data_IF_191634743477
#
_entry.id   IF_191634743477
#
_cell.length_a   1.000
_cell.length_b   1.000
_cell.length_c   1.000
_cell.angle_alpha   90.00
_cell.angle_beta   90.00
_cell.angle_gamma   90.00
#
_symmetry.space_group_name_H-M   'P 1'
#
loop_
_entity.id
_entity.type
_entity.pdbx_description
1 polymer ?
#
# COMPACT_ATOMS: atom_id res chain seq x y z
N UNK A 1 -11.13 2.19 20.55
CA UNK A 1 -12.04 3.85 20.14
C UNK A 1 -11.29 3.83 18.62
N UNK A 2 -12.01 3.95 17.79
CA UNK A 2 -11.74 4.19 16.55
C UNK A 2 -11.49 5.54 16.14
N UNK A 3 -10.51 6.04 15.84
CA UNK A 3 -10.31 7.37 15.59
C UNK A 3 -11.21 7.26 14.31
N UNK A 4 -12.22 8.97 14.05
CA UNK A 4 -12.53 9.29 13.04
C UNK A 4 -11.60 9.64 12.04
N UNK A 5 -12.59 9.31 10.51
CA UNK A 5 -12.17 9.57 9.11
C UNK A 5 -11.27 11.32 9.42
N UNK A 6 -12.12 12.16 10.30
CA UNK A 6 -12.20 13.40 10.01
C UNK A 6 -10.83 13.71 10.90
N UNK A 7 -10.79 13.14 12.19
CA UNK A 7 -9.34 13.26 13.20
C UNK A 7 -8.39 13.06 12.43
N UNK A 8 -8.33 11.64 11.63
CA UNK A 8 -7.48 11.17 10.81
C UNK A 8 -6.62 12.19 9.95
N UNK A 9 -7.99 12.76 9.19
CA UNK A 9 -7.47 13.75 8.34
C UNK A 9 -6.67 15.04 8.91
N UNK A 10 -7.35 15.39 10.03
CA UNK A 10 -6.54 16.59 10.94
C UNK A 10 -5.33 16.29 11.41
N UNK A 11 -4.98 15.15 12.05
CA UNK A 11 -3.95 14.59 12.25
C UNK A 11 -2.47 14.44 11.01
N UNK A 12 -3.04 14.30 10.23
CA UNK A 12 -2.42 13.94 9.44
C UNK A 12 -2.07 15.39 8.00
N UNK A 13 -2.52 16.60 8.51
CA UNK A 13 -2.12 17.77 7.87
C UNK A 13 -1.55 18.36 8.93
N UNK A 14 -1.57 18.15 10.49
CA UNK A 14 -0.79 18.60 11.42
C UNK A 14 0.40 18.22 11.59
N UNK A 15 1.05 16.88 11.02
CA UNK A 15 3.16 16.31 11.09
C UNK A 15 3.16 17.29 10.58
N UNK A 16 4.71 17.18 10.77
CA UNK A 16 6.06 18.11 10.59
C UNK A 16 6.09 18.39 8.69
N UNK A 17 5.92 19.04 8.11
CA UNK A 17 6.22 19.33 7.12
C UNK A 17 8.32 18.47 6.63
N UNK A 18 7.84 17.58 5.56
CA UNK A 18 9.54 17.36 5.84
C UNK A 18 10.20 17.88 5.03
N UNK A 19 11.67 18.31 4.90
CA UNK A 19 12.00 18.85 3.77
C UNK A 19 12.37 18.55 2.44
N UNK A 20 11.82 18.46 1.58
CA UNK A 20 11.37 18.04 0.39
C UNK A 20 12.66 18.29 -0.56
N UNK A 21 13.79 18.92 -0.45
CA UNK A 21 15.27 18.72 -0.80
C UNK A 21 16.20 17.83 -0.46
N UNK A 22 15.96 17.20 0.65
CA UNK A 22 16.53 15.77 1.15
C UNK A 22 16.36 14.71 0.82
N UNK A 23 15.45 14.25 0.63
CA UNK A 23 14.59 13.35 0.49
C UNK A 23 15.61 11.93 -0.61
N UNK A 24 16.03 11.06 -0.22
CA UNK A 24 16.74 10.09 -0.52
C UNK A 24 15.76 9.15 -1.84
N UNK A 25 15.71 9.15 -2.69
CA UNK A 25 15.10 8.13 -4.10
C UNK A 25 14.75 6.80 -3.31
N UNK A 26 13.84 6.14 -3.08
CA UNK A 26 13.41 4.48 -3.49
C UNK A 26 14.57 3.68 -3.90
N UNK A 27 15.09 3.04 -3.63
CA UNK A 27 15.84 1.83 -4.31
C UNK A 27 15.13 0.44 -4.26
N UNK A 28 14.11 0.23 -3.25
CA UNK A 28 13.07 -0.80 -3.32
C UNK A 28 12.11 -0.79 -3.95
N UNK A 29 12.08 -1.65 -5.07
CA UNK A 29 11.03 -1.37 -6.29
C UNK A 29 9.53 -2.46 -5.79
N UNK A 30 8.60 -1.18 -5.25
CA UNK A 30 7.85 -1.96 -4.93
C UNK A 30 6.58 -2.68 -5.20
N UNK A 31 6.01 -2.15 -6.70
CA UNK A 31 5.30 -2.66 -8.17
C UNK A 31 6.44 -3.57 -8.60
N UNK A 32 7.25 -3.92 -9.02
CA UNK A 32 8.15 -5.06 -9.52
C UNK A 32 7.74 -6.33 -8.80
N UNK A 33 7.85 -5.97 -7.04
CA UNK A 33 8.13 -6.75 -6.17
C UNK A 33 6.51 -7.59 -6.20
N UNK A 34 5.74 -6.83 -6.29
CA UNK A 34 3.86 -7.50 -6.20
C UNK A 34 3.96 -7.69 -7.77
N UNK A 35 4.33 -7.38 -8.74
CA UNK A 35 4.27 -7.87 -10.30
C UNK A 35 4.53 -9.65 -10.54
N UNK A 36 3.62 -10.65 -10.52
CA UNK A 36 3.17 -11.75 -10.68
C UNK A 36 2.39 -11.98 -12.04
N UNK A 37 2.64 -10.94 -12.71
CA UNK A 37 1.73 -11.02 -13.92
C UNK A 37 0.43 -12.03 -14.43
N UNK A 38 -0.08 -11.88 -13.30
CA UNK A 38 -1.27 -12.93 -12.67
C UNK A 38 -1.24 -14.27 -13.15
N UNK A 39 0.19 -14.45 -12.86
CA UNK A 39 0.25 -16.33 -12.62
C UNK A 39 0.13 -16.83 -11.22
N UNK A 40 0.29 -15.40 -10.60
CA UNK A 40 -0.21 -15.76 -9.22
C UNK A 40 -1.18 -14.94 -8.14
N UNK A 41 -1.00 -14.95 -7.30
CA UNK A 41 -1.47 -13.82 -5.98
C UNK A 41 -0.23 -13.84 -5.35
N UNK A 42 0.08 -12.10 -4.97
CA UNK A 42 0.93 -12.12 -4.23
C UNK A 42 0.20 -11.62 -2.20
N UNK A 43 0.66 -11.95 -1.25
CA UNK A 43 0.11 -11.60 -0.17
C UNK A 43 0.74 -10.35 0.44
N UNK A 44 0.20 -9.10 0.84
CA UNK A 44 1.00 -8.16 1.26
C UNK A 44 0.45 -7.88 2.52
N UNK A 45 1.23 -8.08 3.81
CA UNK A 45 0.78 -8.26 5.06
C UNK A 45 0.19 -6.77 5.30
N UNK A 46 -0.71 -6.16 5.97
CA UNK A 46 -1.28 -4.76 5.94
C UNK A 46 -1.06 -4.59 7.61
N UNK A 47 0.19 -4.08 8.18
CA UNK A 47 0.25 -3.87 9.88
C UNK A 47 0.08 -2.61 9.85
N UNK A 48 -0.65 -2.48 11.33
CA UNK A 48 -0.48 -1.20 12.01
C UNK A 48 0.73 -0.44 12.23
N UNK A 49 0.74 0.94 12.01
CA UNK A 49 1.39 1.85 12.27
C UNK A 49 2.00 1.77 13.80
N UNK A 50 1.20 2.12 14.73
CA UNK A 50 0.68 1.47 16.49
C UNK A 50 0.98 0.14 16.59
N UNK A 51 1.68 -1.09 16.05
CA UNK A 51 2.15 -1.78 16.54
C UNK A 51 3.24 -1.82 17.24
N UNK A 52 3.65 -2.35 18.77
CA UNK A 52 4.91 -2.29 19.73
C UNK A 52 5.90 -2.85 19.19
N UNK A 53 5.69 -3.96 18.12
CA UNK A 53 6.47 -4.64 18.18
C UNK A 53 6.84 -4.81 16.25
N UNK A 54 6.56 -3.97 15.50
CA UNK A 54 6.56 -2.92 13.70
C UNK A 54 7.25 -3.69 13.22
N UNK A 55 8.92 -3.49 13.67
CA UNK A 55 10.30 -3.42 13.46
C UNK A 55 10.45 -5.05 13.36
N UNK A 56 9.61 -5.70 14.52
CA UNK A 56 10.64 -6.96 14.54
C UNK A 56 9.19 -7.50 13.54
N UNK A 57 8.31 -7.72 13.91
CA UNK A 57 7.16 -8.25 13.05
C UNK A 57 7.81 -8.42 11.15
N UNK A 58 8.41 -7.43 10.88
CA UNK A 58 8.25 -6.49 9.62
C UNK A 58 9.78 -8.21 9.27
N UNK A 59 11.24 -7.80 10.01
CA UNK A 59 11.93 -8.69 10.16
C UNK A 59 11.76 -10.18 9.64
N UNK A 60 10.58 -10.63 10.54
CA UNK A 60 10.57 -12.27 10.36
C UNK A 60 9.55 -12.46 9.43
N UNK A 61 8.48 -11.40 9.23
CA UNK A 61 7.79 -11.25 7.30
C UNK A 61 8.87 -11.66 6.68
N UNK A 62 10.08 -10.64 6.67
CA UNK A 62 11.29 -10.76 5.32
C UNK A 62 11.99 -12.43 5.51
N UNK A 63 12.47 -13.05 6.92
CA UNK A 63 12.82 -14.19 6.87
C UNK A 63 11.64 -15.53 6.30
N UNK A 64 9.85 -15.01 6.37
CA UNK A 64 9.42 -15.40 5.76
C UNK A 64 9.03 -15.25 3.90
N UNK A 65 9.78 -14.23 3.85
CA UNK A 65 9.91 -14.40 1.82
C UNK A 65 9.02 -13.55 1.32
N UNK A 66 8.29 -13.24 2.46
CA UNK A 66 7.10 -11.94 1.76
C UNK A 66 7.74 -10.98 0.92
N UNK A 67 7.35 -10.69 -0.09
CA UNK A 67 7.63 -9.71 -1.18
C UNK A 67 7.47 -8.45 -0.95
N UNK A 68 6.24 -7.81 -0.11
CA UNK A 68 5.96 -6.15 0.24
C UNK A 68 5.17 -6.78 1.40
N UNK A 69 5.17 -5.25 1.95
CA UNK A 69 4.69 -5.03 3.30
C UNK A 69 3.69 -3.75 3.31
N UNK A 70 2.28 -3.90 3.82
CA UNK A 70 1.56 -2.54 4.09
C UNK A 70 1.34 -2.00 5.40
N UNK A 71 2.34 -0.28 5.69
CA UNK A 71 1.13 0.21 6.74
C UNK A 71 0.65 1.16 7.01
N UNK A 72 -0.53 0.94 7.89
CA UNK A 72 -1.55 1.92 8.09
C UNK A 72 -1.15 3.35 9.25
N UNK A 73 -1.11 3.89 9.15
CA UNK A 73 -0.93 4.79 9.98
C UNK A 73 -2.43 5.54 10.66
N UNK A 74 -2.32 5.62 11.83
CA UNK A 74 -3.72 6.26 12.51
C UNK A 74 -3.04 7.38 13.22
N UNK A 75 -1.94 7.63 13.52
CA UNK A 75 -1.32 9.17 14.19
C UNK A 75 0.59 9.33 13.38
N UNK A 76 0.38 9.39 12.27
CA UNK A 76 1.83 9.72 11.31
C UNK A 76 2.71 10.61 12.12
N UNK A 77 2.07 11.79 13.11
CA UNK A 77 3.02 12.36 13.81
C UNK A 77 4.04 11.32 14.94
N UNK A 78 3.78 10.53 15.23
CA UNK A 78 3.87 9.46 16.70
C UNK A 78 4.78 8.39 15.54
N UNK A 79 3.93 7.37 14.78
CA UNK A 79 4.26 6.47 14.06
C UNK A 79 5.23 6.13 12.48
N UNK A 80 5.85 7.72 12.15
CA UNK A 80 6.35 7.68 11.24
C UNK A 80 7.78 7.52 11.68
N UNK A 81 8.04 7.65 12.66
CA UNK A 81 9.46 7.38 13.53
C UNK A 81 9.81 5.74 13.47
N UNK A 82 8.95 4.52 13.93
CA UNK A 82 8.61 3.70 14.26
C UNK A 82 8.79 2.79 12.84
N UNK A 83 8.31 3.10 11.90
CA UNK A 83 7.96 3.03 9.94
C UNK A 83 10.41 3.19 9.86
N UNK A 84 10.64 4.29 10.44
CA UNK A 84 12.35 5.02 9.89
C UNK A 84 12.91 3.51 10.83
N UNK A 85 12.28 2.85 11.55
CA UNK A 85 13.07 1.61 12.27
C UNK A 85 13.10 0.58 11.38
N UNK A 86 11.53 0.17 10.70
CA UNK A 86 11.12 -0.80 9.86
C UNK A 86 11.81 -0.33 8.76
N UNK A 87 11.86 0.13 8.37
CA UNK A 87 13.01 0.87 6.80
C UNK A 87 14.16 0.53 6.97
N UNK A 88 15.03 0.59 8.07
CA UNK A 88 16.76 0.58 8.57
C UNK A 88 16.72 -0.66 8.84
N UNK A 89 15.52 -1.95 9.80
CA UNK A 89 15.47 -3.25 9.82
C UNK A 89 15.31 -4.28 9.06
N UNK A 90 14.73 -3.90 7.50
CA UNK A 90 14.06 -4.69 6.34
C UNK A 90 14.46 -4.12 5.04
N UNK A 91 14.51 -5.22 4.03
CA UNK A 91 14.79 -4.89 3.12
C UNK A 91 13.54 -4.87 2.33
N UNK A 92 12.53 -5.18 2.61
CA UNK A 92 11.26 -5.66 1.81
C UNK A 92 10.37 -4.02 1.46
N UNK A 93 10.05 -3.97 0.54
CA UNK A 93 9.05 -2.87 -0.05
C UNK A 93 7.86 -2.15 0.67
N UNK A 94 7.79 -0.79 1.54
CA UNK A 94 7.28 -0.65 2.13
C UNK A 94 5.45 0.71 1.48
N UNK A 95 4.28 0.21 1.52
CA UNK A 95 3.34 0.48 1.21
C UNK A 95 3.07 1.09 2.08
N UNK A 96 2.38 2.74 1.96
CA UNK A 96 1.91 3.33 2.69
C UNK A 96 0.50 3.59 2.30
N UNK A 97 -0.78 3.13 3.59
CA UNK A 97 -1.91 2.95 3.27
C UNK A 97 -2.96 3.78 3.70
N UNK A 98 -2.35 5.03 4.73
CA UNK A 98 -3.19 6.08 5.45
C UNK A 98 -3.91 6.60 4.16
N UNK A 99 -4.37 8.01 4.77
CA UNK A 99 -5.11 8.81 4.02
C UNK A 99 -3.80 9.95 3.26
N UNK A 100 -3.70 10.17 2.29
CA UNK A 100 -2.76 11.28 1.65
C UNK A 100 -3.31 12.36 0.77
N UNK A 101 -3.42 13.33 1.20
CA UNK A 101 -3.99 14.77 0.47
C UNK A 101 -3.36 15.86 -0.10
N UNK A 102 -1.88 15.42 0.34
CA UNK A 102 -0.93 16.51 -0.08
C UNK A 102 0.57 16.39 -0.86
N UNK A 103 0.83 17.19 -1.31
CA UNK A 103 2.27 16.60 -1.81
C UNK A 103 3.23 16.45 -0.55
N UNK A 104 3.44 17.12 0.49
CA UNK A 104 4.21 17.45 1.36
C UNK A 104 4.37 15.65 2.15
N UNK A 105 3.06 14.91 2.37
CA UNK A 105 2.87 13.61 2.77
C UNK A 105 3.89 12.72 1.66
N UNK A 106 3.93 12.57 0.59
CA UNK A 106 4.64 12.32 -0.29
C UNK A 106 5.85 11.82 0.07
N UNK A 107 6.69 13.27 0.24
CA UNK A 107 8.01 13.68 0.55
C UNK A 107 8.15 13.17 2.15
N UNK A 108 7.16 13.28 3.33
CA UNK A 108 7.15 12.42 4.35
C UNK A 108 7.28 10.90 4.72
N UNK A 109 6.66 10.46 3.47
CA UNK A 109 6.44 8.85 3.44
C UNK A 109 7.95 8.82 2.86
N UNK A 110 8.47 9.03 2.12
CA UNK A 110 9.78 8.75 1.39
C UNK A 110 10.85 8.75 2.18
N UNK A 111 11.09 10.14 3.18
CA UNK A 111 11.90 10.00 4.33
C UNK A 111 12.07 9.44 5.85
N UNK A 112 10.61 8.92 5.78
CA UNK A 112 10.51 7.67 6.75
C UNK A 112 10.57 5.99 6.04
N UNK A 113 10.76 6.17 4.27
CA UNK A 113 11.38 4.95 4.02
C UNK A 113 10.59 3.87 3.30
N UNK A 114 9.03 5.19 3.29
CA UNK A 114 8.46 3.76 2.49
C UNK A 114 8.59 4.18 0.97
N UNK A 115 8.36 3.18 0.03
CA UNK A 115 8.73 3.22 -1.47
C UNK A 115 7.75 2.73 -2.11
N UNK A 116 6.06 2.92 -1.97
CA UNK A 116 5.26 2.94 -2.28
C UNK A 116 3.34 3.72 -1.42
N UNK A 117 2.86 4.57 -2.18
CA UNK A 117 1.92 5.26 -1.85
C UNK A 117 0.50 4.67 -2.26
N UNK A 118 -0.36 4.56 -1.64
CA UNK A 118 -2.19 4.10 -1.48
C UNK A 118 -2.80 5.66 -1.94
N UNK A 119 -3.39 6.48 -2.52
CA UNK A 119 -3.53 7.22 -2.92
C UNK A 119 -5.21 7.04 -2.98
N UNK A 120 -6.74 7.65 -2.64
CA UNK A 120 -7.54 7.15 -2.77
C UNK A 120 -8.35 8.04 -3.75
N UNK A 121 -8.55 7.12 -5.15
CA UNK A 121 -9.10 8.26 -6.20
C UNK A 121 -10.12 9.26 -5.95
N UNK A 122 -11.33 8.69 -5.40
CA UNK A 122 -12.43 9.58 -4.57
C UNK A 122 -12.69 10.59 -3.70
N UNK A 123 -11.31 11.21 -3.03
CA UNK A 123 -11.07 11.83 -2.24
C UNK A 123 -10.17 12.92 -3.14
N UNK A 124 -9.87 12.60 -4.21
CA UNK A 124 -8.32 13.48 -4.80
C UNK A 124 -8.95 13.86 -6.29
N UNK A 125 -8.96 15.78 -6.21
CA UNK A 125 -9.35 16.08 -7.62
C UNK A 125 -8.23 15.98 -8.55
N UNK A 126 -8.53 15.76 -10.13
CA UNK A 126 -7.71 15.06 -10.76
C UNK A 126 -6.14 15.73 -10.98
N UNK A 127 -6.14 17.35 -10.90
CA UNK A 127 -4.70 18.13 -10.51
C UNK A 127 -4.04 17.46 -9.57
N UNK A 128 -4.79 16.97 -7.98
CA UNK A 128 -4.28 16.68 -7.32
C UNK A 128 -3.62 15.67 -6.75
N UNK A 129 -4.57 14.45 -7.98
CA UNK A 129 -4.20 13.14 -8.15
C UNK A 129 -2.81 13.10 -8.99
N UNK A 130 -2.63 13.64 -9.90
CA UNK A 130 -1.75 13.85 -11.34
C UNK A 130 -0.23 14.10 -10.02
N UNK A 131 -0.52 15.13 -9.49
CA UNK A 131 0.58 16.10 -9.02
C UNK A 131 1.24 15.40 -7.47
N UNK A 132 0.31 14.01 -6.69
CA UNK A 132 0.98 13.27 -6.18
C UNK A 132 1.44 11.82 -6.53
N UNK A 133 0.74 11.48 -7.66
CA UNK A 133 1.66 10.54 -8.39
C UNK A 133 2.93 10.85 -9.05
N UNK A 134 2.60 12.49 -9.47
CA UNK A 134 4.33 12.87 -10.00
C UNK A 134 5.46 13.03 -9.18
N UNK A 135 4.94 13.37 -7.40
CA UNK A 135 5.85 13.60 -6.33
C UNK A 135 6.19 12.15 -6.05
N UNK A 136 5.38 11.23 -5.78
CA UNK A 136 5.57 9.69 -5.92
C UNK A 136 6.92 9.23 -6.88
N UNK A 137 6.88 9.74 -8.26
CA UNK A 137 7.74 9.00 -9.23
C UNK A 137 9.04 9.78 -8.87
N UNK A 138 8.91 11.46 -8.79
CA UNK A 138 10.09 11.72 -8.47
C UNK A 138 11.19 11.55 -7.25
N UNK A 139 10.66 10.70 -6.37
CA UNK A 139 11.25 9.93 -5.28
C UNK A 139 11.44 8.73 -5.39
N UNK A 140 10.90 8.15 -6.51
CA UNK A 140 11.43 6.48 -7.21
C UNK A 140 10.40 5.52 -6.24
N UNK A 141 9.23 6.29 -5.69
CA UNK A 141 7.85 5.50 -5.26
C UNK A 141 7.13 4.91 -6.36
N UNK A 142 6.54 4.07 -5.77
CA UNK A 142 5.12 3.23 -6.99
C UNK A 142 4.00 4.40 -5.99
N UNK A 143 3.02 4.73 -7.07
CA UNK A 143 1.95 5.32 -6.76
C UNK A 143 1.23 4.14 -6.92
N UNK A 144 0.18 3.29 -6.33
CA UNK A 144 -1.09 2.93 -6.46
C UNK A 144 -2.07 3.49 -5.94
N UNK A 145 -3.17 3.67 -6.90
CA UNK A 145 -4.65 4.46 -6.93
C UNK A 145 -5.70 3.38 -6.53
N UNK A 146 -6.45 3.83 -5.63
CA UNK A 146 -7.64 2.79 -5.12
C UNK A 146 -8.58 3.40 -6.36
N UNK A 147 -9.57 2.29 -6.92
CA UNK A 147 -10.29 2.72 -7.45
C UNK A 147 -11.84 2.07 -7.37
N UNK A 148 -12.80 2.79 -7.36
CA UNK A 148 -14.03 1.86 -6.71
C UNK A 148 -14.97 1.98 -7.69
N UNK A 149 -14.98 2.62 -8.98
CA UNK A 149 -15.56 3.34 -10.45
C UNK A 149 -14.89 3.12 -11.68
N UNK A 150 -14.86 2.28 -12.56
CA UNK A 150 -14.41 3.10 -14.47
C UNK A 150 -13.82 4.12 -14.54
N UNK A 151 -14.72 5.27 -13.90
CA UNK A 151 -14.49 6.62 -14.34
C UNK A 151 -13.15 6.97 -13.35
N UNK A 152 -12.66 6.29 -12.02
CA UNK A 152 -11.68 6.48 -11.15
C UNK A 152 -10.68 5.94 -11.72
N UNK A 153 -10.72 4.12 -12.33
CA UNK A 153 -9.58 3.65 -13.06
C UNK A 153 -9.23 4.82 -13.97
N UNK A 154 -10.02 5.58 -15.16
CA UNK A 154 -9.52 6.11 -16.35
C UNK A 154 -8.57 7.26 -15.69
N UNK A 155 -8.72 7.73 -15.06
CA UNK A 155 -8.20 9.24 -13.89
C UNK A 155 -6.97 8.46 -13.41
N UNK A 156 -6.83 7.27 -12.34
CA UNK A 156 -5.63 7.00 -12.53
C UNK A 156 -4.59 6.56 -13.51
N UNK A 157 -4.99 6.01 -14.57
CA UNK A 157 -4.11 5.59 -15.64
C UNK A 157 -3.69 6.74 -16.28
N UNK A 158 -4.81 8.43 -15.88
CA UNK A 158 -3.97 9.41 -16.92
C UNK A 158 -3.38 9.99 -15.98
N UNK A 159 -3.62 9.79 -14.82
CA UNK A 159 -2.45 10.17 -13.85
C UNK A 159 -1.17 9.46 -13.73
N UNK A 160 -0.89 8.32 -14.28
CA UNK A 160 0.41 7.44 -14.60
C UNK A 160 0.29 6.90 -13.53
N UNK A 161 -1.06 6.46 -12.54
CA UNK A 161 -0.84 5.19 -11.24
C UNK A 161 0.15 4.15 -11.52
N UNK A 162 0.96 3.83 -11.00
CA UNK A 162 2.37 2.43 -11.28
C UNK A 162 1.33 1.25 -10.97
N UNK A 163 0.06 1.32 -10.02
CA UNK A 163 -1.03 0.14 -9.69
C UNK A 163 -2.12 0.92 -9.71
N UNK A 164 -3.38 -0.02 -10.15
CA UNK A 164 -4.51 0.25 -9.41
C UNK A 164 -5.03 -0.51 -8.60
N UNK A 165 -5.64 -0.36 -7.50
CA UNK A 165 -6.47 -0.69 -6.49
C UNK A 165 -7.20 -0.98 -6.23
N UNK A 166 -8.04 -2.30 -6.16
CA UNK A 166 -9.60 -2.62 -6.65
C UNK A 166 -10.13 -2.83 -5.10
N UNK A 167 -11.54 -2.75 -4.74
CA UNK A 167 -12.25 -3.35 -3.87
C UNK A 167 -12.50 -4.78 -4.48
N UNK A 168 -12.18 -5.77 -3.78
CA UNK A 168 -12.23 -7.26 -3.71
C UNK A 168 -12.92 -8.05 -2.70
N UNK A 169 -14.27 -7.99 -2.65
CA UNK A 169 -15.44 -8.32 -1.49
C UNK A 169 -16.67 -8.95 -1.87
N UNK A 170 -16.77 -9.92 -2.40
CA UNK A 170 -15.73 -11.25 -2.30
C UNK A 170 -14.68 -11.49 -3.04
N UNK A 171 -15.23 -10.70 -4.25
CA UNK A 171 -14.09 -10.82 -5.60
C UNK A 171 -14.37 -9.27 -6.51
N UNK A 172 -13.33 -8.78 -6.92
CA UNK A 172 -13.18 -8.18 -8.16
C UNK A 172 -14.51 -7.61 -8.57
N UNK A 173 -15.35 -6.69 -9.16
CA UNK A 173 -16.57 -6.50 -9.70
C UNK A 173 -15.86 -6.92 -11.04
N UNK A 174 -16.62 -7.41 -12.12
CA UNK A 174 -15.99 -7.73 -13.69
C UNK A 174 -16.27 -6.40 -14.40
N UNK A 175 -16.67 -5.28 -13.98
CA UNK A 175 -16.84 -3.79 -15.02
C UNK A 175 -16.17 -3.50 -14.10
N UNK A 176 -14.91 -2.79 -13.28
CA UNK A 176 -13.88 -2.88 -12.90
C UNK A 176 -12.78 -3.44 -13.80
N UNK A 177 -12.93 -4.63 -13.70
CA UNK A 177 -11.38 -5.44 -14.35
C UNK A 177 -11.69 -4.96 -15.83
N UNK A 178 -13.08 -5.06 -16.50
CA UNK A 178 -13.00 -4.35 -17.94
C UNK A 178 -13.15 -2.81 -18.28
N UNK A 179 -12.68 -2.14 -17.08
CA UNK A 179 -12.29 -0.69 -17.29
C UNK A 179 -10.74 -0.67 -17.17
N UNK A 180 -9.81 -1.52 -16.99
CA UNK A 180 -8.26 -1.33 -16.72
C UNK A 180 -7.90 -1.46 -18.11
N UNK A 181 -6.88 -0.16 -18.00
CA UNK A 181 -5.51 -0.76 -19.07
C UNK A 181 -5.21 -2.12 -19.46
N UNK A 182 -4.75 -2.61 -20.44
CA UNK A 182 -4.36 -3.78 -21.13
C UNK A 182 -2.73 -4.52 -20.19
N UNK A 183 -2.17 -3.77 -18.99
CA UNK A 183 -1.14 -3.56 -18.47
C UNK A 183 -1.16 -3.71 -17.05
N UNK A 184 -2.36 -3.29 -16.47
CA UNK A 184 -1.90 -2.29 -15.09
C UNK A 184 -1.82 -3.69 -14.28
N UNK A 185 -1.23 -3.26 -13.18
CA UNK A 185 -0.85 -3.76 -12.32
C UNK A 185 -2.01 -3.91 -11.04
N UNK A 186 -2.54 -4.93 -10.86
CA UNK A 186 -3.63 -5.11 -9.78
C UNK A 186 -3.33 -5.05 -8.57
N UNK A 187 -3.82 -4.47 -6.85
CA UNK A 187 -3.73 -4.58 -6.10
C UNK A 187 -5.15 -4.86 -5.22
N UNK A 188 -5.63 -6.18 -4.86
CA UNK A 188 -6.54 -6.32 -4.41
C UNK A 188 -6.79 -5.80 -3.10
N UNK A 189 -7.94 -4.90 -2.61
CA UNK A 189 -7.98 -4.45 -1.34
C UNK A 189 -9.17 -5.06 -0.81
N UNK A 190 -8.78 -5.81 -0.05
CA UNK A 190 -9.78 -6.66 1.04
C UNK A 190 -10.13 -6.47 2.64
N UNK A 191 -11.00 -6.65 2.92
CA UNK A 191 -11.35 -6.33 4.23
C UNK A 191 -11.08 -7.71 5.03
N UNK A 192 -10.52 -8.68 4.98
CA UNK A 192 -10.37 -9.79 5.80
C UNK A 192 -8.98 -10.33 5.12
N UNK A 193 -9.11 -11.98 5.01
CA UNK A 193 -7.94 -12.82 4.62
C UNK A 193 -8.51 -12.71 3.04
N UNK A 194 -7.43 -12.32 2.11
CA UNK A 194 -7.84 -12.82 0.69
C UNK A 194 -8.81 -13.59 0.77
N UNK A 195 -9.38 -14.28 -0.78
CA UNK A 195 -9.46 -15.61 -1.07
C UNK A 195 -9.37 -16.01 -2.36
N UNK A 196 -8.38 -16.56 -2.35
CA UNK A 196 -7.31 -16.42 -3.36
C UNK A 196 -7.90 -17.07 -4.48
N UNK A 197 -8.84 -17.99 -4.52
CA UNK A 197 -9.49 -18.61 -5.50
C UNK A 197 -10.47 -17.43 -6.42
N UNK A 198 -10.82 -16.76 -5.86
CA UNK A 198 -11.66 -15.33 -6.51
C UNK A 198 -10.45 -14.27 -7.01
N UNK A 199 -9.41 -14.01 -6.70
CA UNK A 199 -8.18 -13.00 -7.22
C UNK A 199 -7.05 -13.71 -8.18
N UNK A 200 -6.55 -15.08 -8.15
CA UNK A 200 -6.32 -15.58 -8.79
C UNK A 200 -6.57 -15.08 -10.66
N UNK A 201 -5.59 -15.23 -10.91
CA UNK A 201 -5.31 -14.57 -12.85
C UNK A 201 -6.71 -13.59 -12.91
N UNK A 202 -6.81 -12.44 -12.25
CA UNK A 202 -7.60 -11.42 -11.91
C UNK A 202 -6.77 -10.11 -11.05
N UNK A 203 -5.83 -10.57 -9.96
CA UNK A 203 -4.94 -9.49 -9.20
C UNK A 203 -3.70 -9.92 -9.15
N UNK A 204 -2.62 -9.36 -9.24
CA UNK A 204 -1.21 -9.53 -8.54
C UNK A 204 -1.21 -9.73 -7.59
N UNK A 205 -1.32 -9.27 -7.03
CA UNK A 205 -1.50 -8.56 -5.23
C UNK A 205 -2.62 -8.25 -4.20
N UNK A 206 -2.67 -9.18 -3.25
CA UNK A 206 -3.88 -8.53 -2.22
C UNK A 206 -3.18 -7.93 -1.17
N UNK A 207 -4.05 -6.73 -0.80
CA UNK A 207 -3.63 -6.80 0.86
C UNK A 207 -3.99 -7.41 2.09
N UNK A 208 -3.62 -7.80 2.31
CA UNK A 208 -4.00 -8.47 3.84
C UNK A 208 -3.92 -8.51 5.07
N UNK A 209 -4.93 -7.83 5.62
CA UNK A 209 -5.43 -7.32 6.62
C UNK A 209 -4.89 -8.26 7.74
N UNK A 210 -5.99 -9.50 8.19
CA UNK A 210 -5.48 -10.33 8.38
C UNK A 210 -4.67 -10.90 9.03
N UNK A 211 -3.25 -11.19 7.83
CA UNK A 211 -2.17 -11.58 8.40
C UNK A 211 -1.17 -10.35 9.13
N UNK A 212 -1.65 -9.15 9.12
CA UNK A 212 -1.32 -8.39 9.34
C UNK A 212 -1.59 -8.01 11.09
N UNK A 213 -2.81 -8.40 10.96
CA UNK A 213 -3.50 -8.42 12.52
C UNK A 213 -3.26 -9.42 13.36
N UNK A 214 -2.28 -11.24 13.00
CA UNK A 214 -2.11 -11.42 13.73
C UNK A 214 -1.37 -11.95 14.61
N UNK A 215 -1.34 -12.29 15.69
CA UNK A 215 0.19 -12.15 17.14
C UNK A 215 1.44 -12.45 16.51
N UNK A 216 1.23 -13.37 15.37
CA UNK A 216 2.42 -13.64 14.63
C UNK A 216 2.45 -13.81 13.46
N UNK A 217 2.60 -12.24 12.75
CA UNK A 217 1.88 -12.57 11.27
C UNK A 217 2.81 -13.67 10.29
N UNK A 218 4.33 -13.56 10.42
CA UNK A 218 5.24 -14.60 9.78
C UNK A 218 4.48 -15.70 9.78
N UNK A 219 4.28 -16.41 11.43
CA UNK A 219 3.69 -17.67 11.51
C UNK A 219 2.67 -17.85 10.79
N UNK A 220 1.86 -16.81 10.32
CA UNK A 220 0.27 -16.96 9.94
C UNK A 220 0.43 -16.86 8.56
N UNK A 221 1.90 -16.14 8.07
CA UNK A 221 1.60 -16.28 6.35
C UNK A 221 2.26 -17.00 5.73
N UNK A 222 3.48 -18.17 6.31
CA UNK A 222 3.60 -19.88 6.23
C UNK A 222 2.48 -20.65 6.17
N UNK A 223 1.76 -20.25 6.89
CA UNK A 223 0.45 -21.08 6.99
C UNK A 223 0.04 -20.77 5.90
N UNK A 224 -0.55 -19.64 5.90
CA UNK A 224 -1.48 -19.68 4.75
C UNK A 224 -0.83 -19.59 3.26
N UNK A 225 0.48 -19.64 2.71
CA UNK A 225 1.10 -20.06 1.97
C UNK A 225 1.02 -21.78 1.91
N UNK A 226 0.88 -22.65 2.86
CA UNK A 226 0.81 -24.04 3.01
C UNK A 226 -0.71 -24.32 2.71
N UNK A 227 -1.54 -23.65 2.48
CA UNK A 227 -2.71 -23.80 2.10
C UNK A 227 -3.14 -23.98 0.58
N UNK A 228 -2.47 -23.17 0.32
CA UNK A 228 -2.67 -22.84 -1.35
C UNK A 228 -2.00 -23.51 -2.28
N UNK A 229 -1.12 -24.58 -1.68
CA UNK A 229 -0.39 -25.92 -2.78
C UNK A 229 -0.81 -26.51 -2.30
#
# INVERSE_FOLDING_TARGET
MTVSLEERLLQNLAAPRADTRSVTPSIRAFAQAIDRQRAGLERVPLLAGARPDLATAARRLEEAEVAALAVELDDPQIELAAVSDVARASAVPLLRTDLLLEEFQIYQSRAAGFDAVLLVAAHLPDPVLARLCSAARSTHMAACVACATAVEIARAAQARADAIALPAAPAIAAELLAALPRRALILALTSGAPEPKHLLGRADAALDRALGAAADPAAAFRAALAEED
#
